data_IF_538171637931
#
_entry.id   IF_538171637931
#
_cell.length_a   1.000
_cell.length_b   1.000
_cell.length_c   1.000
_cell.angle_alpha   90.00
_cell.angle_beta   90.00
_cell.angle_gamma   90.00
#
_symmetry.space_group_name_H-M   'P 1'
#
loop_
_entity.id
_entity.type
_entity.pdbx_description
1 polymer ?
#
# COMPACT_ATOMS: atom_id res chain seq x y z
N UNK A 1 -21.32 -6.79 6.36
CA UNK A 1 -20.28 -5.94 5.51
C UNK A 1 -19.72 -4.76 4.82
N UNK A 2 -18.77 -3.82 5.59
CA UNK A 2 -19.01 -2.31 4.83
C UNK A 2 -18.26 -2.65 3.59
N UNK A 3 -18.66 -2.33 2.67
CA UNK A 3 -18.25 -2.05 1.31
C UNK A 3 -17.91 -0.82 1.22
N UNK A 4 -17.07 -0.34 0.09
CA UNK A 4 -16.47 1.25 -0.34
C UNK A 4 -16.31 1.19 -1.62
N UNK A 5 -17.07 2.00 -2.42
CA UNK A 5 -17.08 2.94 -3.87
C UNK A 5 -16.82 3.47 -4.19
N UNK A 6 -15.30 2.56 -4.72
CA UNK A 6 -14.16 3.51 -5.60
C UNK A 6 -14.51 3.47 -6.95
N UNK A 7 -14.33 4.84 -7.20
CA UNK A 7 -14.32 5.24 -8.66
C UNK A 7 -13.23 4.88 -9.59
N UNK A 8 -13.42 4.82 -11.08
CA UNK A 8 -12.04 4.14 -11.46
C UNK A 8 -11.08 5.69 -11.69
N UNK A 9 -11.42 6.96 -11.50
CA UNK A 9 -10.50 7.89 -11.21
C UNK A 9 -9.60 7.47 -10.03
N UNK A 10 -10.57 7.31 -9.48
CA UNK A 10 -9.75 7.25 -7.84
C UNK A 10 -8.63 5.97 -8.43
N UNK A 11 -8.94 4.69 -8.19
CA UNK A 11 -7.81 3.70 -8.38
C UNK A 11 -6.76 3.66 -9.60
N UNK A 12 -7.24 4.80 -10.67
CA UNK A 12 -6.53 4.86 -11.71
C UNK A 12 -5.33 6.10 -10.86
N UNK A 13 -5.50 7.05 -10.65
CA UNK A 13 -4.68 7.81 -9.79
C UNK A 13 -3.58 6.85 -8.53
N UNK A 14 -4.80 6.42 -7.33
CA UNK A 14 -3.67 5.48 -6.59
C UNK A 14 -2.86 4.57 -7.42
N UNK A 15 -3.26 4.14 -8.47
CA UNK A 15 -2.36 2.57 -9.25
C UNK A 15 -0.87 3.86 -10.40
N UNK A 16 -1.25 5.13 -10.53
CA UNK A 16 -0.43 5.82 -10.99
C UNK A 16 0.82 6.53 -9.89
N UNK A 17 0.33 6.41 -8.90
CA UNK A 17 1.33 7.00 -7.57
C UNK A 17 1.87 6.11 -7.11
N UNK A 18 1.43 5.11 -6.57
CA UNK A 18 1.93 3.43 -6.69
C UNK A 18 3.19 3.09 -7.48
N UNK A 19 2.70 3.36 -9.14
CA UNK A 19 4.01 3.06 -9.85
C UNK A 19 5.02 4.02 -9.76
N UNK A 20 4.89 4.62 -10.06
CA UNK A 20 5.59 6.11 -9.54
C UNK A 20 7.20 5.93 -7.97
N UNK A 21 5.83 5.50 -7.01
CA UNK A 21 6.74 6.02 -5.95
C UNK A 21 7.54 3.99 -5.41
N UNK A 22 6.49 3.18 -5.73
CA UNK A 22 7.31 1.48 -5.53
C UNK A 22 8.34 1.60 -6.77
N UNK A 23 9.79 1.22 -6.03
CA UNK A 23 10.67 1.16 -6.83
C UNK A 23 10.73 -0.13 -7.49
N UNK A 24 11.22 0.28 -8.50
CA UNK A 24 11.32 -0.28 -9.59
C UNK A 24 12.93 -0.43 -9.95
N UNK A 25 14.02 -1.41 -10.43
CA UNK A 25 14.92 -1.27 -10.47
C UNK A 25 15.11 -0.10 -11.74
N UNK A 26 14.91 0.64 -11.37
CA UNK A 26 14.79 1.64 -12.33
C UNK A 26 16.06 2.61 -12.96
N UNK A 27 17.23 1.70 -12.47
CA UNK A 27 18.73 1.96 -12.92
C UNK A 27 19.00 0.68 -13.85
N UNK A 28 18.38 -0.49 -13.80
CA UNK A 28 18.66 -1.33 -14.67
C UNK A 28 17.30 -1.24 -15.76
N UNK A 29 17.55 -1.04 -17.12
CA UNK A 29 16.60 -1.25 -17.79
C UNK A 29 15.45 -2.02 -17.79
N UNK A 30 13.98 -2.34 -17.22
CA UNK A 30 13.00 -3.64 -16.85
C UNK A 30 12.53 -4.32 -18.13
N UNK A 31 14.34 -5.56 -18.00
CA UNK A 31 13.49 -6.65 -18.91
C UNK A 31 12.49 -7.00 -18.64
N UNK A 32 11.45 -7.17 -20.02
CA UNK A 32 10.33 -7.61 -20.06
C UNK A 32 10.28 -8.90 -19.04
N UNK A 33 9.28 -8.88 -18.52
CA UNK A 33 9.34 -10.45 -17.23
C UNK A 33 10.43 -10.21 -16.45
N UNK A 34 10.82 -9.73 -16.22
CA UNK A 34 12.06 -9.14 -15.03
C UNK A 34 10.77 -9.41 -13.33
N UNK A 35 9.93 -8.27 -13.73
CA UNK A 35 8.83 -8.95 -12.38
C UNK A 35 8.02 -9.90 -12.64
N UNK A 36 7.84 -10.47 -11.52
CA UNK A 36 7.10 -11.98 -11.51
C UNK A 36 6.59 -11.64 -9.72
N UNK A 37 5.37 -10.96 -10.14
CA UNK A 37 4.52 -10.82 -8.93
C UNK A 37 3.59 -11.80 -8.42
N UNK A 38 3.74 -11.89 -6.84
CA UNK A 38 2.91 -12.96 -6.69
C UNK A 38 1.46 -12.31 -6.22
N UNK A 39 0.13 -12.53 -6.44
CA UNK A 39 -1.30 -12.05 -6.39
C UNK A 39 -1.49 -12.38 -4.89
N UNK A 40 -1.13 -12.23 -4.01
CA UNK A 40 -1.11 -12.77 -2.49
C UNK A 40 -2.69 -11.80 -1.78
N UNK A 41 -2.88 -10.74 -2.06
CA UNK A 41 -3.90 -9.86 -1.59
C UNK A 41 -5.73 -10.60 -2.12
N UNK A 42 -6.36 -11.14 -1.08
CA UNK A 42 -7.86 -11.36 -1.93
C UNK A 42 -8.88 -10.51 -2.98
N UNK A 43 -9.28 -10.76 -3.56
CA UNK A 43 -10.31 -9.72 -4.58
C UNK A 43 -11.41 -8.84 -3.98
N UNK A 44 -11.16 -9.50 -2.99
CA UNK A 44 -12.40 -8.40 -2.41
C UNK A 44 -11.81 -7.07 -1.52
N UNK A 45 -10.47 -7.13 -1.51
CA UNK A 45 -9.45 -6.25 -0.98
C UNK A 45 -8.90 -5.29 -2.30
N UNK A 46 -8.82 -3.96 -2.26
CA UNK A 46 -8.33 -3.25 -3.44
C UNK A 46 -7.23 -3.27 -3.23
N UNK A 47 -6.16 -4.02 -2.28
CA UNK A 47 -4.88 -3.99 -3.34
C UNK A 47 -4.55 -5.16 -4.04
N UNK A 48 -5.83 -6.02 -4.31
CA UNK A 48 -5.76 -7.24 -5.36
C UNK A 48 -5.18 -6.32 -6.64
N UNK A 49 -6.45 -5.41 -6.88
CA UNK A 49 -6.13 -4.43 -8.20
C UNK A 49 -4.77 -3.95 -8.06
N UNK A 50 -4.56 -3.36 -6.91
CA UNK A 50 -2.61 -3.21 -7.22
C UNK A 50 -1.08 -4.39 -7.63
N UNK A 51 -1.78 -5.34 -7.22
CA UNK A 51 -0.81 -6.64 -7.55
C UNK A 51 -1.11 -7.11 -9.19
N UNK A 52 -2.31 -6.61 -9.85
CA UNK A 52 -2.27 -7.05 -11.22
C UNK A 52 -1.84 -6.02 -11.88
N UNK A 53 -2.23 -5.04 -11.76
CA UNK A 53 -2.26 -3.42 -12.90
C UNK A 53 -0.92 -3.12 -12.84
N UNK A 54 -0.23 -3.15 -11.07
CA UNK A 54 1.15 -2.49 -10.98
C UNK A 54 1.89 -3.67 -12.14
N UNK A 55 1.47 -4.76 -11.80
CA UNK A 55 2.79 -5.92 -12.60
C UNK A 55 2.68 -5.75 -14.19
N UNK A 56 1.14 -5.59 -14.89
CA UNK A 56 0.77 -5.15 -16.20
C UNK A 56 1.48 -4.14 -16.64
N UNK A 57 1.42 -3.21 -15.94
CA UNK A 57 2.18 -1.81 -16.20
C UNK A 57 3.36 -1.82 -16.34
N UNK A 58 4.13 -2.44 -15.82
CA UNK A 58 5.52 -3.06 -15.56
C UNK A 58 5.82 -3.81 -16.85
N UNK A 59 5.31 -4.28 -17.50
CA UNK A 59 5.20 -5.66 -18.77
C UNK A 59 5.92 -7.07 -17.92
N UNK A 60 5.61 -7.29 -16.37
CA UNK A 60 5.84 -8.57 -15.90
C UNK A 60 4.78 -9.68 -15.87
N UNK A 61 5.03 -10.54 -15.10
CA UNK A 61 3.91 -11.83 -15.32
C UNK A 61 3.44 -11.46 -13.41
N UNK A 62 2.24 -12.13 -13.40
CA UNK A 62 1.38 -11.87 -12.18
C UNK A 62 1.28 -13.52 -11.71
N UNK A 63 1.83 -14.02 -11.16
CA UNK A 63 1.75 -15.16 -10.13
C UNK A 63 0.52 -15.63 -9.33
N UNK A 64 -0.20 -16.74 -9.52
CA UNK A 64 -1.09 -17.04 -9.19
C UNK A 64 -0.97 -18.68 -8.38
N UNK A 65 -1.40 -18.54 -7.63
CA UNK A 65 -1.72 -19.92 -6.82
C UNK A 65 -3.42 -20.28 -6.31
N UNK A 66 -3.68 -21.36 -5.84
CA UNK A 66 -5.09 -21.36 -5.00
C UNK A 66 -4.46 -21.04 -3.48
N UNK A 67 -5.77 -20.38 -2.87
CA UNK A 67 -5.38 -19.91 -1.16
C UNK A 67 -5.33 -20.72 -0.62
N UNK A 68 -5.39 -21.66 -0.89
CA UNK A 68 -4.86 -23.08 0.39
C UNK A 68 -3.06 -23.04 -0.12
N UNK A 69 -2.93 -23.23 -0.45
CA UNK A 69 -1.58 -23.42 -0.94
C UNK A 69 -0.48 -21.87 -0.82
N UNK A 70 -1.29 -20.99 -0.85
CA UNK A 70 -0.88 -19.61 -0.69
C UNK A 70 -0.50 -19.46 1.19
N UNK A 71 -1.98 -19.74 2.02
CA UNK A 71 -1.85 -19.79 3.30
C UNK A 71 -0.55 -20.86 3.81
N UNK A 72 -0.53 -22.11 3.35
CA UNK A 72 -0.01 -22.90 4.04
C UNK A 72 0.90 -23.93 3.24
N UNK A 73 1.90 -23.14 2.11
CA UNK A 73 2.67 -23.54 1.32
C UNK A 73 3.24 -22.11 0.24
N UNK A 74 3.01 -20.92 1.31
CA UNK A 74 3.58 -19.96 0.64
C UNK A 74 4.74 -19.84 -0.05
N UNK A 75 6.16 -20.27 1.10
CA UNK A 75 7.16 -20.41 0.49
C UNK A 75 7.11 -21.36 -0.74
N UNK A 76 7.17 -22.46 -0.88
CA UNK A 76 6.80 -23.28 -1.61
C UNK A 76 6.57 -22.66 -2.99
N UNK A 77 5.21 -21.98 -3.26
CA UNK A 77 4.85 -21.45 -4.21
C UNK A 77 5.45 -20.38 -4.46
N UNK A 78 6.22 -19.18 -4.09
CA UNK A 78 6.89 -18.26 -4.14
C UNK A 78 8.26 -18.80 -4.79
N UNK A 79 8.74 -19.89 -4.35
CA UNK A 79 10.19 -20.47 -4.67
C UNK A 79 9.69 -21.03 -6.81
N UNK A 80 8.54 -21.93 -6.57
CA UNK A 80 8.02 -22.66 -7.53
C UNK A 80 7.64 -21.38 -8.75
N UNK A 81 7.43 -20.48 -8.45
CA UNK A 81 6.79 -19.66 -8.92
C UNK A 81 8.33 -18.46 -9.70
N UNK A 82 9.09 -18.53 -8.70
CA UNK A 82 10.55 -17.59 -9.14
C UNK A 82 9.75 -15.74 -8.97
N UNK A 83 8.70 -16.08 -7.68
CA UNK A 83 8.62 -14.53 -7.09
C UNK A 83 9.78 -13.86 -6.97
N UNK A 84 9.49 -12.42 -7.77
CA UNK A 84 10.53 -11.57 -7.34
C UNK A 84 9.83 -10.25 -6.15
N UNK A 85 8.56 -10.14 -6.60
CA UNK A 85 7.69 -8.90 -5.87
C UNK A 85 6.36 -9.59 -5.20
N UNK A 86 6.36 -9.10 -3.75
CA UNK A 86 4.65 -9.34 -3.13
C UNK A 86 4.43 -7.97 -2.37
N UNK A 87 3.03 -8.23 -2.25
CA UNK A 87 2.54 -7.30 -1.58
C UNK A 87 1.95 -7.88 -0.06
N UNK A 88 2.62 -8.68 1.10
CA UNK A 88 1.78 -9.13 2.18
C UNK A 88 1.26 -8.09 3.14
N UNK A 89 0.62 -8.45 4.29
CA UNK A 89 0.27 -7.96 5.70
C UNK A 89 2.31 -8.30 6.55
N UNK A 90 2.47 -7.18 7.51
CA UNK A 90 3.40 -7.54 8.18
C UNK A 90 3.54 -8.49 9.50
N UNK A 91 1.95 -9.41 9.62
CA UNK A 91 1.69 -10.62 10.27
C UNK A 91 2.61 -11.76 9.45
N UNK A 92 1.74 -11.89 7.95
CA UNK A 92 1.91 -12.86 7.10
C UNK A 92 4.13 -12.74 6.69
N UNK A 93 4.58 -11.75 6.64
CA UNK A 93 5.92 -11.38 6.38
C UNK A 93 6.87 -11.65 7.32
N UNK A 94 5.75 -11.70 8.73
CA UNK A 94 6.89 -12.19 9.96
C UNK A 94 6.96 -13.58 9.76
N UNK A 95 6.16 -14.57 9.25
CA UNK A 95 6.25 -15.67 9.38
C UNK A 95 7.11 -16.16 8.33
N UNK A 96 7.38 -15.49 7.60
CA UNK A 96 8.73 -15.98 6.22
C UNK A 96 10.01 -15.56 6.42
N UNK A 97 10.40 -16.35 6.41
CA UNK A 97 12.03 -15.80 6.60
C UNK A 97 12.73 -15.06 5.35
N UNK A 98 13.35 -14.34 5.11
CA UNK A 98 13.69 -13.97 3.72
C UNK A 98 14.53 -14.82 3.09
N UNK A 99 15.62 -15.50 4.10
CA UNK A 99 16.44 -16.70 3.03
C UNK A 99 16.10 -17.90 2.46
N UNK A 100 14.00 -17.98 2.60
CA UNK A 100 13.61 -19.08 2.13
C UNK A 100 12.79 -18.49 0.69
N UNK A 101 13.13 -17.77 0.64
CA UNK A 101 12.66 -16.57 -1.11
C UNK A 101 13.96 -16.03 -1.42
N UNK A 102 14.64 -16.74 -1.82
CA UNK A 102 15.78 -16.02 -2.55
C UNK A 102 15.68 -14.99 -3.68
N UNK A 103 14.86 -15.42 -4.51
CA UNK A 103 14.38 -14.64 -5.67
C UNK A 103 13.64 -13.46 -5.30
N UNK A 104 13.35 -12.90 -4.07
CA UNK A 104 12.78 -11.86 -3.61
C UNK A 104 13.16 -10.33 -3.69
N UNK A 105 12.57 -9.56 -4.77
CA UNK A 105 13.23 -8.40 -4.45
C UNK A 105 12.81 -7.13 -3.89
N UNK A 106 11.48 -6.95 -3.89
CA UNK A 106 10.95 -6.48 -3.70
C UNK A 106 9.67 -6.46 -1.96
N UNK A 107 9.72 -6.62 -1.46
CA UNK A 107 8.40 -6.80 0.21
C UNK A 107 7.77 -5.52 -0.09
N UNK A 108 6.36 -5.37 0.07
CA UNK A 108 5.46 -4.42 -0.14
C UNK A 108 4.37 -4.81 1.31
N UNK A 109 4.92 -4.02 2.52
CA UNK A 109 3.85 -4.08 3.57
C UNK A 109 2.96 -3.01 3.78
N UNK A 110 1.26 -3.89 4.13
CA UNK A 110 0.70 -2.58 4.36
C UNK A 110 -0.80 -3.39 4.92
N UNK A 111 -1.39 -2.63 5.45
CA UNK A 111 -2.56 -2.83 6.12
C UNK A 111 -2.45 -3.86 7.83
N UNK A 112 -1.53 -3.43 8.33
CA UNK A 112 -0.88 -3.48 9.35
C UNK A 112 0.26 -2.59 10.01
N UNK A 113 0.52 -2.59 11.21
CA UNK A 113 2.03 -1.90 11.79
C UNK A 113 2.57 -2.69 11.41
N UNK A 114 4.01 -2.30 10.52
CA UNK A 114 5.28 -2.74 10.45
C UNK A 114 6.37 -3.25 11.44
N UNK A 115 6.64 -4.18 12.28
CA UNK A 115 7.55 -4.10 13.08
C UNK A 115 9.39 -3.73 12.94
N UNK A 116 9.95 -3.45 13.53
CA UNK A 116 11.40 -2.99 13.30
C UNK A 116 12.01 -4.82 12.74
N UNK A 117 11.34 -5.41 14.10
CA UNK A 117 12.01 -7.22 12.97
C UNK A 117 12.13 -7.27 12.27
N UNK A 118 10.80 -7.44 11.60
CA UNK A 118 10.18 -7.91 10.04
C UNK A 118 11.20 -7.03 9.14
N UNK A 119 11.02 -5.97 9.26
CA UNK A 119 11.94 -4.93 7.98
C UNK A 119 13.45 -5.58 8.02
N UNK A 120 13.93 -5.19 9.30
CA UNK A 120 15.30 -6.00 9.58
C UNK A 120 15.51 -7.22 9.06
N UNK A 121 14.99 -8.31 9.18
CA UNK A 121 15.17 -9.57 8.15
C UNK A 121 14.79 -9.51 7.13
N UNK A 122 13.97 -8.67 6.37
CA UNK A 122 13.77 -8.93 5.20
C UNK A 122 14.67 -7.56 4.31
N UNK A 123 14.93 -6.62 4.78
CA UNK A 123 16.43 -5.69 4.31
C UNK A 123 17.49 -6.35 4.15
N UNK A 124 17.77 -7.50 4.79
CA UNK A 124 19.74 -7.65 5.59
C UNK A 124 20.09 -8.25 3.99
N UNK A 125 19.10 -8.97 3.47
CA UNK A 125 19.63 -9.88 2.09
C UNK A 125 19.51 -9.04 0.66
N UNK A 126 19.72 -8.08 0.84
CA UNK A 126 19.24 -6.83 -0.71
C UNK A 126 17.83 -6.73 -1.09
N UNK A 127 16.33 -7.39 -0.17
CA UNK A 127 15.29 -7.01 -0.09
C UNK A 127 15.10 -5.82 0.26
N UNK A 128 14.24 -4.92 -1.21
CA UNK A 128 13.76 -3.76 -0.70
C UNK A 128 12.09 -3.76 0.04
N UNK A 129 12.55 -3.02 0.91
CA UNK A 129 11.27 -3.50 1.93
C UNK A 129 10.72 -1.96 2.15
N UNK A 130 8.78 -1.66 1.39
CA UNK A 130 8.42 -0.92 1.27
C UNK A 130 7.12 -0.89 2.05
N UNK A 131 7.18 0.36 3.10
CA UNK A 131 5.90 0.57 3.82
C UNK A 131 4.50 1.11 3.49
N UNK A 132 3.65 0.67 2.80
CA UNK A 132 2.49 1.38 2.44
C UNK A 132 1.24 1.81 3.42
N UNK A 133 0.58 2.88 3.85
CA UNK A 133 -0.47 3.32 4.27
C UNK A 133 -1.56 3.87 3.47
N UNK A 134 -2.69 3.34 3.88
CA UNK A 134 -4.35 4.27 2.99
C UNK A 134 -5.52 2.93 3.53
N UNK A 135 -5.89 3.96 4.11
CA UNK A 135 -8.10 2.63 4.57
C UNK A 135 -8.30 2.79 2.86
N UNK A 136 -9.20 1.87 2.63
CA UNK A 136 -9.84 1.21 1.58
C UNK A 136 -10.73 2.61 0.77
N UNK A 137 -10.68 3.21 1.69
CA UNK A 137 -12.14 4.59 1.84
C UNK A 137 -11.01 5.41 1.22
N UNK A 138 -9.45 5.59 0.71
CA UNK A 138 -8.84 6.21 -0.35
C UNK A 138 -7.46 5.60 -1.13
N UNK A 139 -8.46 4.20 -1.32
CA UNK A 139 -8.00 3.44 -2.41
C UNK A 139 -6.75 3.16 -2.47
N UNK A 140 -6.30 1.86 -2.60
CA UNK A 140 -5.13 1.54 -2.34
C UNK A 140 -4.13 2.13 -1.45
N UNK A 141 -3.64 3.69 -1.60
CA UNK A 141 -2.72 3.91 -0.54
C UNK A 141 -2.47 5.08 -0.79
N UNK A 142 -2.25 6.23 0.43
CA UNK A 142 -1.93 7.02 0.18
C UNK A 142 -0.48 7.93 0.31
N UNK A 143 0.14 6.78 1.35
CA UNK A 143 1.50 7.56 1.90
C UNK A 143 2.67 6.04 1.54
N UNK A 144 3.89 6.30 1.15
CA UNK A 144 4.78 4.78 1.42
C UNK A 144 6.00 6.37 1.59
N UNK A 145 7.01 4.53 2.27
CA UNK A 145 8.10 4.58 2.48
C UNK A 145 8.86 3.66 2.34
N UNK A 146 9.96 3.59 1.60
CA UNK A 146 11.27 2.59 1.55
C UNK A 146 11.97 2.69 3.30
N UNK A 147 12.24 1.65 3.34
CA UNK A 147 12.26 0.67 4.90
C UNK A 147 14.44 1.01 4.20
N UNK A 148 15.24 1.74 5.17
CA UNK A 148 16.49 1.42 4.49
C UNK A 148 17.21 0.71 4.89
N UNK A 149 18.34 -0.59 4.88
CA UNK A 149 18.95 -1.62 5.78
C UNK A 149 18.95 -1.19 7.29
N UNK A 150 19.48 -2.21 8.16
CA UNK A 150 19.58 -2.12 9.50
C UNK A 150 20.79 -0.98 9.85
N UNK A 151 20.41 -0.06 10.88
CA UNK A 151 21.54 0.66 10.78
C UNK A 151 21.01 2.20 11.24
N UNK A 152 20.11 2.45 10.51
CA UNK A 152 19.35 4.22 10.02
C UNK A 152 18.17 4.04 10.81
N UNK A 153 18.40 5.64 11.42
CA UNK A 153 17.22 6.00 12.63
C UNK A 153 15.99 6.08 12.21
N UNK A 154 15.41 5.40 11.04
CA UNK A 154 13.63 5.18 10.25
C UNK A 154 13.31 4.01 10.97
N UNK A 155 12.20 4.40 11.71
CA UNK A 155 11.54 3.81 12.53
C UNK A 155 10.44 2.56 11.32
N UNK A 156 10.35 1.19 11.20
CA UNK A 156 10.09 0.90 9.98
C UNK A 156 7.83 1.09 10.00
N UNK A 157 7.96 1.26 11.23
CA UNK A 157 6.39 1.62 11.34
C UNK A 157 6.02 3.00 10.57
N UNK A 158 7.18 4.01 10.19
CA UNK A 158 6.92 5.13 9.68
C UNK A 158 6.52 5.08 8.48
N UNK A 159 4.86 5.62 8.25
CA UNK A 159 4.09 5.14 6.77
C UNK A 159 4.75 6.14 5.79
N UNK A 160 5.83 6.80 5.93
CA UNK A 160 6.35 7.67 5.14
C UNK A 160 5.83 9.40 4.71
N UNK A 161 5.98 9.85 3.51
CA UNK A 161 5.41 10.90 2.78
C UNK A 161 4.32 10.31 1.92
N UNK A 162 2.89 11.66 1.99
CA UNK A 162 1.72 11.51 1.09
C UNK A 162 2.68 11.17 -0.51
N UNK A 163 1.89 10.85 -1.20
CA UNK A 163 2.00 11.05 -3.33
C UNK A 163 1.56 12.07 -2.93
N UNK A 164 2.01 12.70 -4.33
CA UNK A 164 2.25 13.82 -4.67
C UNK A 164 1.00 14.49 -4.71
N UNK A 165 -0.03 13.95 -5.24
CA UNK A 165 -1.57 14.39 -5.15
C UNK A 165 -2.63 14.10 -4.10
N UNK A 166 -1.80 13.56 -3.19
CA UNK A 166 -2.37 12.87 -1.46
C UNK A 166 -2.26 14.21 -0.52
N UNK A 167 -3.72 14.53 0.21
CA UNK A 167 -3.41 15.48 0.91
C UNK A 167 -3.64 14.61 2.55
N UNK A 168 -2.44 14.86 3.19
CA UNK A 168 -2.58 14.15 4.36
C UNK A 168 -2.57 15.55 5.79
N UNK A 169 -3.07 15.64 6.25
CA UNK A 169 -3.29 16.90 7.04
C UNK A 169 -3.31 16.35 8.82
N UNK A 170 -2.83 16.70 9.65
CA UNK A 170 -2.91 16.29 11.08
C UNK A 170 -4.10 17.57 11.82
N UNK A 171 -4.72 16.96 12.77
CA UNK A 171 -6.08 18.11 13.05
C UNK A 171 -6.23 17.73 14.51
N UNK A 172 -6.05 18.87 15.70
CA UNK A 172 -6.23 18.37 16.70
C UNK A 172 -8.35 18.11 16.84
N UNK A 173 -8.71 18.26 18.28
CA UNK A 173 -9.90 18.09 18.29
C UNK A 173 -11.23 18.87 17.79
N UNK A 174 -10.10 20.27 17.73
CA UNK A 174 -11.18 21.54 17.43
C UNK A 174 -10.92 21.22 16.33
N UNK A 175 -10.38 21.04 15.15
CA UNK A 175 -10.04 20.54 13.77
C UNK A 175 -9.53 22.33 13.15
N UNK A 176 -8.04 22.48 14.23
CA UNK A 176 -6.94 22.96 14.03
C UNK A 176 -6.03 22.10 13.21
N UNK A 177 -5.35 22.74 12.33
CA UNK A 177 -4.02 22.13 11.78
C UNK A 177 -3.10 22.34 12.84
N UNK A 178 -2.41 20.91 13.37
CA UNK A 178 -1.27 20.94 14.45
C UNK A 178 0.08 21.33 13.88
N UNK A 179 1.06 21.92 14.61
CA UNK A 179 2.38 22.21 13.96
C UNK A 179 3.32 20.77 13.94
N UNK A 180 4.24 20.72 13.02
CA UNK A 180 5.12 19.59 12.79
C UNK A 180 5.84 19.12 14.12
N UNK A 181 5.42 17.87 14.24
CA UNK A 181 5.74 17.11 15.76
C UNK A 181 4.78 16.80 16.46
N UNK A 182 3.87 17.50 16.38
CA UNK A 182 2.48 17.29 17.92
C UNK A 182 1.85 15.95 16.86
N UNK A 183 0.80 15.58 17.77
CA UNK A 183 0.17 14.66 17.29
C UNK A 183 -1.08 15.20 17.20
N UNK A 184 -2.00 14.85 16.25
CA UNK A 184 -3.32 14.75 15.84
C UNK A 184 -4.12 13.71 14.99
N UNK A 185 -5.55 13.44 14.81
CA UNK A 185 -5.95 12.66 13.73
C UNK A 185 -5.29 13.36 12.89
N UNK A 186 -4.97 12.36 11.92
CA UNK A 186 -4.81 12.11 10.66
C UNK A 186 -6.05 12.23 9.54
N UNK A 187 -6.31 13.41 8.73
CA UNK A 187 -7.28 13.61 7.93
C UNK A 187 -6.50 13.63 5.87
N UNK A 188 -7.76 12.64 5.55
CA UNK A 188 -6.68 12.21 4.33
C UNK A 188 -7.68 12.42 3.40
N UNK A 189 -7.52 13.47 2.49
CA UNK A 189 -7.94 13.75 0.69
C UNK A 189 -7.22 13.64 0.19
N UNK A 190 -7.36 14.03 -1.65
CA UNK A 190 -7.03 13.75 -2.44
C UNK A 190 -7.75 13.63 -3.91
N UNK A 191 -7.28 13.28 -4.75
CA UNK A 191 -8.15 12.06 -5.93
C UNK A 191 -8.30 10.99 -6.35
N UNK A 192 -7.88 10.07 -5.01
CA UNK A 192 -7.64 8.94 -4.45
C UNK A 192 -8.86 8.58 -3.61
N UNK A 193 -9.66 9.36 -2.96
CA UNK A 193 -10.42 8.96 -2.21
C UNK A 193 -11.86 8.67 -2.51
N UNK A 194 -12.43 7.53 -2.27
CA UNK A 194 -13.98 7.01 -2.58
C UNK A 194 -14.80 7.75 -2.15
N UNK A 195 -15.89 7.37 -3.17
CA UNK A 195 -17.26 8.19 -2.66
C UNK A 195 -18.16 8.27 -1.58
N UNK A 196 -17.20 7.11 -0.71
CA UNK A 196 -17.62 7.13 0.15
C UNK A 196 -18.23 5.66 0.81
N UNK A 197 -17.82 4.95 2.10
CA UNK A 197 -18.23 3.86 2.77
C UNK A 197 -19.96 3.22 2.65
N UNK A 198 -20.43 2.63 1.70
CA UNK A 198 -21.95 2.30 1.64
C UNK A 198 -21.72 0.95 3.07
N UNK A 199 -23.14 1.30 3.92
CA UNK A 199 -23.49 -0.31 4.86
C UNK A 199 -24.23 -0.09 3.85
N UNK A 200 -24.91 -1.74 3.86
CA UNK A 200 -25.96 -2.39 2.85
C UNK A 200 -27.11 -2.08 3.87
N UNK A 201 -27.88 -1.21 3.06
CA UNK A 201 -29.22 -0.50 3.60
C UNK A 201 -30.34 -0.97 3.42
N UNK A 202 -31.01 -1.86 4.64
CA UNK A 202 -32.09 -2.15 4.34
C UNK A 202 -33.01 -0.95 4.14
N UNK A 203 -33.60 -1.68 3.05
CA UNK A 203 -34.69 -0.81 2.27
C UNK A 203 -35.85 0.06 2.54
N UNK A 204 -35.44 1.40 2.67
CA UNK A 204 -35.98 2.50 3.49
C UNK A 204 -35.30 3.50 3.79
N UNK A 205 -33.84 3.53 4.63
CA UNK A 205 -33.44 5.29 4.63
C UNK A 205 -32.81 5.90 3.99
N UNK A 206 -33.08 7.40 3.48
CA UNK A 206 -33.00 8.01 3.06
C UNK A 206 -30.88 8.67 3.53
N UNK A 207 -30.35 9.16 2.67
CA UNK A 207 -29.13 9.59 2.61
C UNK A 207 -28.96 11.07 3.34
N UNK A 208 -28.32 11.06 4.50
CA UNK A 208 -27.72 12.51 5.04
C UNK A 208 -26.14 12.05 4.38
N UNK A 209 -25.94 13.11 3.93
CA UNK A 209 -24.45 12.58 3.37
C UNK A 209 -23.52 14.24 4.48
N UNK A 210 -22.70 13.24 4.70
CA UNK A 210 -21.65 14.36 6.09
C UNK A 210 -21.14 15.14 4.79
N UNK A 211 -21.24 16.50 5.49
CA UNK A 211 -20.81 17.60 4.85
C UNK A 211 -19.49 17.43 5.24
N UNK A 212 -18.82 17.10 4.19
CA UNK A 212 -17.13 17.38 3.91
C UNK A 212 -16.84 18.85 3.73
N UNK A 213 -16.14 19.57 4.35
CA UNK A 213 -15.48 20.96 4.33
C UNK A 213 -15.00 20.98 3.01
N UNK A 214 -15.52 21.36 1.87
CA UNK A 214 -14.39 21.84 0.55
C UNK A 214 -13.40 22.74 1.35
N UNK A 215 -11.89 22.29 1.74
CA UNK A 215 -10.70 23.27 1.95
C UNK A 215 -10.62 23.82 0.44
N UNK A 216 -10.95 24.96 0.45
CA UNK A 216 -10.92 25.73 -0.87
C UNK A 216 -9.04 26.05 -0.62
N UNK A 217 -7.82 25.69 -1.70
CA UNK A 217 -6.89 25.88 -1.56
C UNK A 217 -6.29 27.09 -1.35
N UNK A 218 -5.53 27.82 -0.08
CA UNK A 218 -4.10 28.39 -0.67
C UNK A 218 -3.23 27.48 -0.06
N UNK A 219 -2.69 27.20 -0.98
CA UNK A 219 -0.88 26.69 -0.36
C UNK A 219 -0.01 27.76 -0.33
N UNK A 220 0.52 28.06 1.51
CA UNK A 220 1.71 28.44 1.37
C UNK A 220 2.54 28.46 0.43
N UNK A 221 3.71 29.73 -0.45
CA UNK A 221 4.67 29.46 -0.63
C UNK A 221 5.87 29.33 0.26
N UNK A 222 5.86 28.33 0.71
CA UNK A 222 8.29 27.67 0.56
C UNK A 222 8.59 27.44 0.26
#
# INVERSE_FOLDING_TARGET
>A
PKAVGVEHIAAVQGMRALQKAVPTDMDMPVRPGAIRYLQFAACVFDLSIFDIFYTWGHGGTVCFAPLDLLLTRLVDVANALQVTHTLLTPAVSAMVPRRAIPTMQVMINGGEKLSQVVADEWTQEGCRVVNIYGPAEATLSLTMREIPPHGDQVKAHNIGLPFDDALCVLMNEHNDVVPRGCIGELLLGGPQLARGAGQRRRRGQRREHPHVPQLQGHAPSV
#
